data_IF_209415456707
#
_entry.id   IF_209415456707
#
_cell.length_a   1.000
_cell.length_b   1.000
_cell.length_c   1.000
_cell.angle_alpha   90.00
_cell.angle_beta   90.00
_cell.angle_gamma   90.00
#
_symmetry.space_group_name_H-M   'P 1'
#
loop_
_entity.id
_entity.type
_entity.pdbx_description
1 polymer ?
#
# COMPACT_ATOMS: atom_id res chain seq x y z
N UNK A 1 14.55 14.37 8.58
CA UNK A 1 14.48 14.64 6.60
C UNK A 1 13.40 13.33 6.59
N UNK A 2 12.74 13.70 5.52
CA UNK A 2 11.54 13.03 4.77
C UNK A 2 11.98 12.24 3.65
N UNK A 3 11.85 10.46 3.32
CA UNK A 3 11.93 10.16 2.26
C UNK A 3 10.99 9.18 1.95
N UNK A 4 11.54 8.87 0.66
CA UNK A 4 10.39 7.64 -0.29
C UNK A 4 11.31 6.65 -0.63
N UNK A 5 10.26 5.61 -0.49
CA UNK A 5 11.18 4.06 -1.17
C UNK A 5 9.48 3.83 -1.49
N UNK A 6 10.10 3.56 -2.94
CA UNK A 6 9.01 2.58 -4.21
C UNK A 6 8.33 1.83 -3.74
N UNK A 7 7.33 1.59 -4.35
CA UNK A 7 6.82 -0.22 -3.83
C UNK A 7 5.42 0.06 -4.86
N UNK A 8 5.67 -0.99 -5.09
CA UNK A 8 3.97 -1.67 -6.07
C UNK A 8 3.97 -3.18 -5.78
N UNK A 9 2.60 -3.69 -6.22
CA UNK A 9 1.99 -4.65 -5.60
C UNK A 9 0.97 -5.21 -6.74
N UNK A 10 0.87 -6.55 -7.02
CA UNK A 10 0.15 -6.80 -8.10
C UNK A 10 -0.78 -8.37 -8.10
N UNK A 11 -1.89 -8.71 -7.16
CA UNK A 11 -2.43 -9.85 -7.28
C UNK A 11 -3.58 -10.23 -8.24
N UNK A 12 -3.08 -11.24 -8.75
CA UNK A 12 -4.23 -12.26 -9.79
C UNK A 12 -5.14 -12.84 -8.81
N UNK A 13 -6.50 -12.82 -9.69
CA UNK A 13 -7.66 -13.63 -9.00
C UNK A 13 -7.75 -14.39 -7.93
N UNK A 14 -7.79 -14.48 -6.54
CA UNK A 14 -7.92 -15.18 -5.31
C UNK A 14 -6.63 -15.20 -5.02
N UNK A 15 -5.54 -14.55 -4.98
CA UNK A 15 -4.28 -14.38 -4.32
C UNK A 15 -4.27 -12.95 -3.94
N UNK A 16 -3.32 -12.70 -2.61
CA UNK A 16 -2.64 -12.14 -2.01
C UNK A 16 -1.19 -11.62 -2.38
N UNK A 17 -0.91 -10.53 -3.02
CA UNK A 17 0.53 -10.57 -3.50
C UNK A 17 1.09 -9.24 -2.55
N UNK A 18 2.55 -8.90 -2.07
CA UNK A 18 3.46 -8.36 -1.45
C UNK A 18 4.15 -7.39 -2.03
N UNK A 19 4.60 -6.52 -1.72
CA UNK A 19 5.73 -5.70 -2.21
C UNK A 19 6.29 -6.34 -1.36
N UNK A 20 8.08 -5.17 -1.94
CA UNK A 20 9.28 -5.75 -1.44
C UNK A 20 9.31 -5.15 -0.08
N UNK A 21 8.66 -4.34 0.42
CA UNK A 21 8.53 -3.58 1.90
C UNK A 21 9.69 -2.87 1.83
N UNK A 22 9.55 -1.84 3.19
CA UNK A 22 10.05 -1.49 3.83
C UNK A 22 10.47 -1.81 5.00
N UNK A 23 12.20 -2.19 5.34
CA UNK A 23 12.44 -2.84 6.06
C UNK A 23 13.78 -1.61 6.98
N UNK A 24 13.44 -1.41 8.17
CA UNK A 24 14.56 -0.72 9.17
C UNK A 24 15.84 -1.24 9.46
N UNK A 25 16.78 -1.04 9.34
CA UNK A 25 18.39 -1.46 9.28
C UNK A 25 19.00 -0.82 10.47
N UNK A 26 20.02 -1.31 11.13
CA UNK A 26 20.79 -0.39 12.57
C UNK A 26 21.41 0.64 11.74
N UNK A 27 21.95 0.36 10.66
CA UNK A 27 22.28 1.95 10.09
C UNK A 27 21.66 2.90 9.20
N UNK A 28 20.49 2.45 9.34
CA UNK A 28 19.10 3.43 8.95
C UNK A 28 18.08 3.31 9.28
N UNK A 29 17.55 3.20 11.25
CA UNK A 29 16.84 3.13 11.36
C UNK A 29 15.62 4.24 10.73
N UNK A 30 14.31 3.39 10.81
CA UNK A 30 13.18 4.30 9.99
C UNK A 30 11.72 4.55 11.17
N UNK A 31 11.33 5.63 10.99
CA UNK A 31 9.81 5.81 11.10
C UNK A 31 9.00 6.19 10.25
N UNK A 32 7.73 5.03 9.86
CA UNK A 32 7.09 5.19 9.00
C UNK A 32 6.18 6.74 9.45
N UNK A 33 5.76 6.97 8.29
CA UNK A 33 4.78 8.05 8.79
C UNK A 33 3.58 7.93 8.11
N UNK A 34 3.41 7.50 6.73
CA UNK A 34 2.44 7.20 5.51
C UNK A 34 2.12 6.19 4.92
N UNK A 35 1.72 5.95 4.04
CA UNK A 35 2.05 5.42 2.84
C UNK A 35 1.31 6.15 1.57
N UNK A 36 1.61 6.42 0.59
CA UNK A 36 1.37 7.47 -0.36
C UNK A 36 0.66 5.94 -1.94
N UNK A 37 0.16 5.84 -2.24
CA UNK A 37 -1.17 4.78 -3.29
C UNK A 37 -1.78 5.29 -3.91
N UNK A 38 -1.64 4.96 -5.67
CA UNK A 38 -2.83 5.10 -6.18
C UNK A 38 -3.12 3.38 -7.16
N UNK A 39 -3.89 3.15 -7.03
CA UNK A 39 -4.48 1.95 -7.92
C UNK A 39 -4.05 2.24 -9.69
N UNK A 40 -3.85 1.37 -10.40
CA UNK A 40 -3.40 1.56 -11.86
C UNK A 40 -4.77 0.76 -12.68
N UNK A 41 -5.38 0.46 -12.12
CA UNK A 41 -6.54 -0.82 -12.11
C UNK A 41 -7.86 -0.25 -11.79
N UNK A 42 -9.12 -0.30 -12.44
CA UNK A 42 -10.04 -0.08 -11.62
C UNK A 42 -10.56 -1.19 -10.17
N UNK A 43 -10.70 -0.49 -9.06
CA UNK A 43 -10.64 -1.64 -8.00
C UNK A 43 -12.20 -1.95 -7.74
N UNK A 44 -12.01 -3.03 -7.66
CA UNK A 44 -12.72 -4.38 -7.92
C UNK A 44 -13.56 -4.31 -6.06
N UNK A 45 -15.06 -4.54 -6.08
CA UNK A 45 -15.51 -4.89 -4.71
C UNK A 45 -15.19 -6.30 -4.18
N UNK A 46 -14.72 -5.76 -2.84
CA UNK A 46 -14.05 -7.22 -2.00
C UNK A 46 -12.40 -7.33 -2.49
N UNK A 47 -11.87 -6.51 -3.00
CA UNK A 47 -10.25 -6.67 -2.95
C UNK A 47 -10.30 -5.60 -2.45
N UNK A 48 -8.86 -5.87 -1.19
CA UNK A 48 -8.42 -4.88 -0.51
C UNK A 48 -6.74 -4.54 -0.53
N UNK A 49 -6.59 -3.43 -0.41
CA UNK A 49 -5.31 -2.69 -0.05
C UNK A 49 -4.80 -3.35 1.58
N UNK A 50 -3.71 -4.27 1.87
CA UNK A 50 -3.34 -4.40 3.33
C UNK A 50 -2.08 -3.86 3.64
N UNK A 51 -1.84 -3.52 4.73
CA UNK A 51 -0.75 -3.01 5.04
C UNK A 51 -0.43 -3.92 6.18
N UNK A 52 0.76 -4.71 6.25
CA UNK A 52 1.20 -5.55 7.44
C UNK A 52 2.66 -5.07 8.25
N UNK A 53 2.83 -5.31 9.48
CA UNK A 53 3.96 -5.26 10.06
C UNK A 53 4.48 -6.74 10.40
N UNK A 54 5.59 -6.97 9.71
CA UNK A 54 6.19 -8.63 10.39
C UNK A 54 4.70 -9.35 9.81
N UNK A 55 4.21 -10.14 10.35
CA UNK A 55 2.85 -10.97 9.82
C UNK A 55 2.11 -10.61 11.29
N UNK A 56 1.54 -9.11 11.34
CA UNK A 56 0.61 -8.61 11.94
C UNK A 56 0.08 -7.81 10.90
N UNK A 57 -1.34 -7.76 10.22
CA UNK A 57 -2.39 -6.91 9.63
C UNK A 57 -2.60 -5.42 10.41
N UNK A 58 -2.01 -4.45 10.17
CA UNK A 58 -2.13 -2.96 10.91
C UNK A 58 -3.11 -2.58 9.84
N UNK A 59 -3.71 -2.49 9.07
CA UNK A 59 -4.51 -1.95 7.91
C UNK A 59 -4.89 -2.77 7.01
N UNK A 60 -6.59 -2.20 6.62
CA UNK A 60 -6.90 -3.46 5.30
C UNK A 60 -7.62 -1.93 5.42
N UNK A 61 -7.83 -1.66 3.76
CA UNK A 61 -8.90 -0.89 2.96
C UNK A 61 -9.53 -1.55 1.52
N UNK A 62 -10.71 -1.27 1.64
CA UNK A 62 -11.31 -1.53 0.17
C UNK A 62 -10.28 -1.09 -1.15
N UNK A 63 -9.56 -1.63 -1.82
CA UNK A 63 -9.06 -1.06 -3.02
C UNK A 63 -9.79 0.01 -3.59
N UNK A 64 -11.66 -0.09 -3.57
CA UNK A 64 -11.94 0.86 -4.57
C UNK A 64 -12.22 2.28 -4.22
N UNK A 65 -11.44 2.24 -2.48
CA UNK A 65 -11.65 3.63 -1.60
C UNK A 65 -10.07 4.58 -2.06
N UNK A 66 -8.71 3.67 -2.82
CA UNK A 66 -7.83 4.05 -3.09
C UNK A 66 -8.02 4.44 -4.76
N UNK A 67 -7.00 6.15 -5.05
CA UNK A 67 -7.53 6.76 -5.56
C UNK A 67 -6.56 6.19 -7.32
N UNK A 68 -7.21 6.49 -8.54
CA UNK A 68 -7.23 5.32 -9.89
C UNK A 68 -7.55 6.77 -11.16
N UNK A 69 -6.17 6.70 -11.20
CA UNK A 69 -5.91 7.39 -12.59
C UNK A 69 -6.23 6.60 -14.11
N UNK A 70 -6.39 5.42 -13.89
CA UNK A 70 -6.57 4.53 -15.31
C UNK A 70 -7.75 3.84 -15.50
N UNK A 71 -9.10 4.49 -15.04
CA UNK A 71 -10.46 4.07 -15.53
C UNK A 71 -10.41 4.36 -16.75
N UNK A 72 -9.98 3.57 -18.20
CA UNK A 72 -10.23 3.90 -19.44
C UNK A 72 -11.43 3.72 -19.45
N UNK A 73 -12.21 4.83 -20.14
CA UNK A 73 -13.33 5.48 -20.64
C UNK A 73 -14.47 4.80 -20.14
N UNK A 74 -15.65 4.81 -19.23
CA UNK A 74 -17.29 4.03 -19.07
C UNK A 74 -17.27 3.90 -17.76
N UNK A 75 -16.42 3.21 -16.85
CA UNK A 75 -16.23 2.66 -15.50
C UNK A 75 -16.89 4.28 -14.55
N UNK A 76 -17.97 4.10 -14.27
CA UNK A 76 -18.40 4.98 -12.68
C UNK A 76 -17.90 4.26 -11.68
N UNK A 77 -16.54 5.04 -10.73
CA UNK A 77 -16.27 4.59 -9.37
C UNK A 77 -17.27 4.33 -8.29
N UNK A 78 -16.61 2.80 -8.20
CA UNK A 78 -17.62 2.73 -6.59
C UNK A 78 -17.48 3.65 -5.90
N UNK A 79 -16.94 4.30 -5.77
CA UNK A 79 -16.51 5.47 -4.77
C UNK A 79 -16.08 6.88 -5.03
N UNK A 80 -16.69 7.86 -5.06
CA UNK A 80 -16.36 9.78 -5.30
C UNK A 80 -15.10 10.19 -4.61
N UNK A 81 -14.74 9.99 -3.23
CA UNK A 81 -13.85 9.80 -2.46
C UNK A 81 -13.04 8.72 -2.35
N UNK A 82 -12.07 9.67 -2.92
CA UNK A 82 -10.60 8.56 -3.12
C UNK A 82 -9.35 8.96 -1.88
N UNK A 83 -9.17 8.00 -1.34
CA UNK A 83 -7.85 8.24 -0.35
C UNK A 83 -6.35 7.96 -1.43
N UNK A 84 -5.33 8.86 -0.91
CA UNK A 84 -3.81 8.57 -2.24
C UNK A 84 -2.81 8.55 -0.79
N UNK A 85 -3.08 8.54 0.53
CA UNK A 85 -2.46 8.33 1.47
C UNK A 85 -3.28 7.80 2.78
N UNK A 86 -2.24 6.71 3.55
CA UNK A 86 -2.87 5.85 4.83
C UNK A 86 -1.38 6.40 5.70
N UNK A 87 -1.84 7.20 6.59
CA UNK A 87 -1.06 7.52 7.78
C UNK A 87 -0.85 6.37 8.62
N UNK A 88 0.00 5.95 9.20
CA UNK A 88 0.76 4.86 9.33
C UNK A 88 1.22 5.44 11.20
N UNK A 89 2.24 5.79 10.92
CA UNK A 89 2.76 6.79 11.99
C UNK A 89 3.21 6.14 13.26
N UNK A 90 4.44 5.18 12.98
CA UNK A 90 5.47 4.58 13.79
C UNK A 90 6.79 4.33 13.52
N UNK A 91 7.26 3.97 14.76
CA UNK A 91 8.75 3.63 14.65
C UNK A 91 9.08 2.19 14.48
N UNK A 92 9.53 1.87 13.19
CA UNK A 92 9.95 0.03 12.94
C UNK A 92 10.74 -0.27 13.88
N UNK A 93 10.80 -1.00 14.35
CA UNK A 93 11.79 -1.56 15.05
C UNK A 93 13.08 -2.03 14.00
N UNK A 94 14.57 -2.12 14.79
CA UNK A 94 15.71 -2.51 13.61
C UNK A 94 15.45 -4.00 13.65
N UNK A 95 15.31 -4.57 12.41
CA UNK A 95 15.47 -5.46 11.52
C UNK A 95 13.63 -5.89 10.77
N UNK A 96 13.22 -4.84 11.46
CA UNK A 96 12.03 -5.26 11.15
C UNK A 96 11.41 -4.93 9.95
N UNK A 97 10.24 -5.17 8.70
CA UNK A 97 9.60 -4.58 7.86
C UNK A 97 8.02 -4.43 7.75
N UNK A 98 7.73 -3.64 6.91
CA UNK A 98 6.69 -3.39 6.68
C UNK A 98 6.45 -3.29 5.11
N UNK A 99 5.32 -3.99 4.68
CA UNK A 99 4.61 -4.92 3.61
C UNK A 99 3.31 -4.12 3.56
N UNK A 100 3.48 -3.45 1.87
CA UNK A 100 1.74 -3.55 1.33
C UNK A 100 1.29 -4.90 0.75
N UNK A 101 0.66 -4.93 0.86
CA UNK A 101 -0.16 -6.10 -0.27
C UNK A 101 -1.93 -5.72 -0.37
N UNK A 102 -1.74 -6.33 -1.90
CA UNK A 102 -3.23 -6.35 -2.48
C UNK A 102 -4.05 -7.99 -2.00
N UNK A 103 -4.76 -7.55 -1.65
CA UNK A 103 -5.83 -8.86 -1.67
C UNK A 103 -7.06 -9.02 -2.92
N UNK A 104 -6.96 -9.38 -3.94
CA UNK A 104 -7.96 -9.81 -5.44
C UNK A 104 -8.28 -10.51 -5.20
N UNK A 105 -9.65 -10.16 -5.22
CA UNK A 105 -10.90 -11.12 -5.42
C UNK A 105 -11.73 -11.45 -7.10
N UNK A 106 -10.90 -10.83 -7.98
CA UNK A 106 -11.41 -10.58 -9.04
C UNK A 106 -10.40 -10.03 -9.91
N UNK A 107 -10.19 -10.28 -11.20
CA UNK A 107 -9.41 -9.70 -12.11
C UNK A 107 -7.72 -9.68 -11.23
N UNK A 108 -7.07 -9.54 -12.10
CA UNK A 108 -5.81 -8.37 -11.54
C UNK A 108 -6.15 -7.22 -10.88
N UNK A 109 -5.30 -7.04 -9.71
CA UNK A 109 -5.71 -5.81 -9.01
C UNK A 109 -4.27 -5.43 -8.55
N UNK A 110 -3.65 -3.91 -9.07
CA UNK A 110 -2.52 -3.47 -8.72
C UNK A 110 -2.46 -2.16 -8.09
N UNK A 111 -1.54 -1.76 -7.58
CA UNK A 111 -1.00 -0.55 -6.81
C UNK A 111 0.23 -0.38 -7.40
N UNK A 112 0.54 0.83 -7.23
CA UNK A 112 1.58 1.45 -7.18
C UNK A 112 2.06 2.92 -6.18
N UNK A 113 2.94 2.91 -5.71
CA UNK A 113 3.51 4.09 -4.95
C UNK A 113 4.73 4.34 -3.71
N UNK A 114 4.95 5.02 -2.92
CA UNK A 114 6.00 5.00 -1.93
C UNK A 114 5.36 5.00 -0.10
N UNK A 115 6.26 4.12 0.14
CA UNK A 115 6.18 4.48 2.00
C UNK A 115 6.97 5.99 1.61
N UNK A 116 6.75 6.85 2.91
CA UNK A 116 7.25 8.65 3.21
C UNK A 116 7.32 7.95 4.63
N UNK A 117 8.49 7.68 5.15
CA UNK A 117 9.02 7.73 6.30
C UNK A 117 10.38 8.46 6.54
N UNK A 118 10.48 8.50 7.92
CA UNK A 118 11.82 9.34 8.60
C UNK A 118 13.01 8.54 9.02
N UNK A 119 14.63 8.87 8.34
CA UNK A 119 15.74 8.34 9.54
C UNK A 119 15.60 8.45 10.86
N UNK A 120 15.77 8.13 11.77
CA UNK A 120 15.54 8.49 13.24
C UNK A 120 16.78 8.58 13.86
N UNK A 121 17.98 8.53 13.38
CA UNK A 121 19.57 8.96 14.02
C UNK A 121 19.85 9.68 14.61
#
# INVERSE_FOLDING_TARGET
MVYFQALDASATTGTTDYDDGLRSTAENPKRLLSVLLIGVVLGLVGSMVQIWYEQELIAELPIFLIDNLFASAQVEPYSKNRINEIEVGFDIPVGAIVKVAIKAVGGTQTIVGAYRYEITA
#
